data_IF_792341312832
#
_entry.id   IF_792341312832
#
_cell.length_a   1.000
_cell.length_b   1.000
_cell.length_c   1.000
_cell.angle_alpha   90.00
_cell.angle_beta   90.00
_cell.angle_gamma   90.00
#
_symmetry.space_group_name_H-M   'P 1'
#
loop_
_entity.id
_entity.type
_entity.pdbx_description
1 polymer ?
#
# COMPACT_ATOMS: atom_id res chain seq x y z
N UNK A 1 -41.54 -18.19 -7.78
CA UNK A 1 -40.39 -18.16 -7.52
C UNK A 1 -39.33 -17.13 -8.12
N UNK A 2 -39.14 -16.22 -7.38
CA UNK A 2 -38.32 -15.14 -7.59
C UNK A 2 -37.03 -15.73 -7.85
N UNK A 3 -36.03 -15.08 -8.94
CA UNK A 3 -34.93 -15.09 -8.67
C UNK A 3 -34.18 -14.39 -8.37
N UNK A 4 -33.25 -14.36 -6.70
CA UNK A 4 -32.85 -13.95 -6.69
C UNK A 4 -31.66 -13.13 -7.60
N UNK A 5 -31.36 -11.68 -8.26
CA UNK A 5 -30.01 -11.43 -8.68
C UNK A 5 -29.41 -11.15 -7.99
N UNK A 6 -28.38 -12.06 -7.75
CA UNK A 6 -27.07 -11.49 -6.93
C UNK A 6 -26.31 -10.72 -8.04
N UNK A 7 -26.15 -9.45 -7.41
CA UNK A 7 -25.41 -8.16 -7.63
C UNK A 7 -23.84 -8.47 -7.21
N UNK A 8 -22.84 -8.98 -8.03
CA UNK A 8 -21.46 -8.73 -7.73
C UNK A 8 -20.94 -7.45 -7.83
N UNK A 9 -20.70 -6.82 -6.76
CA UNK A 9 -19.87 -5.55 -6.69
C UNK A 9 -18.77 -6.06 -6.58
N UNK A 10 -17.73 -5.44 -7.14
CA UNK A 10 -16.35 -5.73 -6.75
C UNK A 10 -16.09 -5.34 -5.32
N UNK A 11 -15.01 -5.61 -4.78
CA UNK A 11 -14.80 -5.38 -3.22
C UNK A 11 -13.80 -4.10 -3.35
N UNK A 12 -13.52 -3.53 -4.87
CA UNK A 12 -12.71 -2.10 -5.03
C UNK A 12 -13.17 -1.53 -6.20
N UNK A 13 -13.69 -0.35 -6.38
CA UNK A 13 -13.18 0.10 -7.51
C UNK A 13 -12.56 1.56 -7.39
N UNK A 14 -11.71 1.50 -8.68
CA UNK A 14 -10.98 2.15 -8.67
C UNK A 14 -11.01 3.88 -9.58
N UNK A 15 -11.39 5.16 -9.65
CA UNK A 15 -11.82 5.61 -10.20
C UNK A 15 -10.31 6.29 -11.40
N UNK A 16 -10.35 6.53 -12.78
CA UNK A 16 -9.22 6.83 -13.42
C UNK A 16 -8.53 8.26 -13.22
N UNK A 17 -8.98 8.52 -11.99
CA UNK A 17 -7.82 9.52 -11.14
C UNK A 17 -7.39 8.71 -10.30
N UNK A 18 -7.85 8.23 -9.63
CA UNK A 18 -7.12 7.21 -8.73
C UNK A 18 -6.47 6.49 -9.41
N UNK A 19 -6.56 6.01 -10.17
CA UNK A 19 -5.40 4.93 -11.19
C UNK A 19 -4.48 5.89 -11.53
N UNK A 20 -4.54 6.90 -12.09
CA UNK A 20 -3.32 8.22 -12.60
C UNK A 20 -2.83 8.81 -11.35
N UNK A 21 -3.30 8.90 -10.54
CA UNK A 21 -2.48 9.17 -9.35
C UNK A 21 -1.44 7.97 -8.65
N UNK A 22 -1.78 6.63 -8.76
CA UNK A 22 -1.32 5.89 -8.29
C UNK A 22 0.05 5.76 -8.77
N UNK A 23 -0.51 5.73 -10.49
CA UNK A 23 0.24 4.99 -11.70
C UNK A 23 1.81 5.69 -11.54
N UNK A 24 1.43 7.49 -11.13
CA UNK A 24 2.47 8.19 -11.07
C UNK A 24 3.14 8.13 -10.34
N UNK A 25 3.30 7.70 -9.32
CA UNK A 25 4.08 7.23 -8.36
C UNK A 25 4.64 5.86 -8.32
N UNK A 26 3.81 5.20 -8.96
CA UNK A 26 3.86 3.18 -8.46
C UNK A 26 5.89 2.85 -9.31
N UNK A 27 5.92 2.78 -8.24
CA UNK A 27 7.69 2.05 -8.45
C UNK A 27 8.69 3.36 -8.57
N UNK A 28 8.15 4.61 -8.72
CA UNK A 28 9.02 5.74 -8.99
C UNK A 28 9.74 5.98 -7.51
N UNK A 29 11.35 6.79 -7.66
CA UNK A 29 12.46 7.22 -6.58
C UNK A 29 12.35 8.55 -7.19
N UNK A 30 12.26 9.47 -5.46
CA UNK A 30 13.23 10.92 -5.92
C UNK A 30 14.55 10.98 -4.92
N UNK A 31 15.26 11.45 -5.93
CA UNK A 31 16.12 11.59 -4.42
C UNK A 31 16.98 12.93 -5.14
N UNK A 32 17.15 13.74 -3.75
CA UNK A 32 18.07 15.45 -4.16
C UNK A 32 18.84 15.47 -3.52
N UNK A 33 19.55 14.00 -3.17
CA UNK A 33 20.77 14.32 -2.71
C UNK A 33 21.04 14.56 -0.92
N UNK A 34 19.61 14.86 -0.50
CA UNK A 34 19.61 15.32 1.01
C UNK A 34 18.06 14.16 1.48
N UNK A 35 17.20 14.07 0.64
CA UNK A 35 16.54 13.03 1.01
C UNK A 35 16.14 12.49 -0.22
N UNK A 36 15.86 11.05 0.08
CA UNK A 36 15.55 9.85 -0.71
C UNK A 36 13.85 9.68 -0.49
N UNK A 37 13.04 9.14 -1.44
CA UNK A 37 12.01 8.23 -1.39
C UNK A 37 11.71 7.69 -2.33
N UNK A 38 11.13 6.22 -2.15
CA UNK A 38 11.45 5.30 -2.87
C UNK A 38 9.66 4.46 -2.71
N UNK A 39 8.70 4.99 -4.02
CA UNK A 39 7.67 4.41 -3.69
C UNK A 39 7.37 2.88 -4.13
N UNK A 40 7.11 2.46 -2.72
CA UNK A 40 7.32 0.58 -3.11
C UNK A 40 5.84 0.49 -3.65
N UNK A 41 5.29 0.85 -4.23
CA UNK A 41 3.64 0.20 -5.01
C UNK A 41 2.85 0.09 -3.56
N UNK A 42 1.47 -0.34 -4.04
CA UNK A 42 0.40 -0.44 -3.47
C UNK A 42 -0.04 0.32 -2.99
N UNK A 43 -1.86 0.40 -2.48
CA UNK A 43 -2.46 1.69 -1.79
C UNK A 43 -3.00 1.07 -0.12
N UNK A 44 -2.74 1.89 0.52
CA UNK A 44 -2.78 1.33 1.65
C UNK A 44 -4.47 2.01 2.05
N UNK A 45 -5.24 1.18 2.67
CA UNK A 45 -6.86 1.68 2.58
C UNK A 45 -6.80 1.05 4.11
N UNK A 46 -6.71 0.31 4.78
CA UNK A 46 -7.47 -0.26 5.77
C UNK A 46 -5.99 0.01 7.19
N UNK A 47 -6.39 1.02 7.57
CA UNK A 47 -5.45 1.88 9.25
C UNK A 47 -6.34 1.35 10.51
N UNK A 48 -7.05 0.62 10.55
CA UNK A 48 -7.96 0.87 11.70
C UNK A 48 -7.63 0.73 13.04
N UNK A 49 -7.37 1.21 14.16
CA UNK A 49 -6.41 0.97 15.27
C UNK A 49 -5.36 1.49 15.30
N UNK A 50 -4.92 2.32 14.14
CA UNK A 50 -3.05 2.42 14.19
C UNK A 50 -3.33 3.89 14.73
N UNK A 51 -2.20 4.28 15.14
CA UNK A 51 -1.72 5.80 15.96
C UNK A 51 -0.55 6.13 14.72
N UNK A 52 -0.91 7.16 13.67
CA UNK A 52 -0.34 7.29 13.20
C UNK A 52 0.28 8.99 13.07
N UNK A 53 1.20 9.55 12.95
CA UNK A 53 1.75 10.82 13.10
C UNK A 53 2.27 11.21 11.75
N UNK A 54 1.13 12.62 11.54
CA UNK A 54 1.67 13.05 10.45
C UNK A 54 2.52 14.07 10.53
N UNK A 55 3.24 14.01 9.44
CA UNK A 55 4.35 14.76 9.06
C UNK A 55 4.58 15.90 7.51
N UNK A 56 4.65 17.00 7.50
CA UNK A 56 5.19 17.28 6.17
C UNK A 56 6.58 16.90 5.40
N UNK A 57 6.75 16.69 4.45
CA UNK A 57 8.57 17.22 3.53
C UNK A 57 8.06 18.29 2.92
N UNK A 58 8.61 19.11 2.87
CA UNK A 58 9.24 20.37 1.92
C UNK A 58 10.29 20.84 1.79
N UNK A 59 10.50 20.45 0.31
CA UNK A 59 11.55 20.97 -0.77
C UNK A 59 11.35 21.62 -1.76
N UNK A 60 12.17 22.17 -2.58
CA UNK A 60 11.99 22.81 -3.82
C UNK A 60 10.99 22.28 -4.67
N UNK A 61 11.08 20.79 -4.64
CA UNK A 61 10.56 19.65 -6.00
C UNK A 61 9.81 18.85 -5.33
N UNK A 62 9.32 19.18 -4.29
CA UNK A 62 8.33 17.90 -3.36
C UNK A 62 7.60 18.51 -2.16
N UNK A 63 6.54 18.54 -2.31
CA UNK A 63 5.91 19.09 -1.16
C UNK A 63 4.85 17.73 -0.84
N UNK A 64 5.13 17.30 0.23
CA UNK A 64 4.31 16.13 0.13
C UNK A 64 3.69 15.87 1.92
N UNK A 65 2.79 15.75 2.08
CA UNK A 65 2.19 15.22 3.40
C UNK A 65 2.63 13.74 3.70
N UNK A 66 2.66 12.91 4.89
CA UNK A 66 2.75 11.71 4.78
C UNK A 66 2.98 10.92 6.51
N UNK A 67 2.54 10.20 6.69
CA UNK A 67 2.23 9.60 7.78
C UNK A 67 3.30 8.35 8.20
N UNK A 68 4.10 8.50 9.47
CA UNK A 68 4.58 7.47 9.78
C UNK A 68 3.71 6.79 11.48
N UNK A 69 3.93 5.64 11.33
CA UNK A 69 3.61 4.75 12.46
C UNK A 69 4.09 5.14 13.78
N UNK A 70 3.04 4.67 14.65
CA UNK A 70 3.76 5.03 15.91
C UNK A 70 5.27 4.14 16.46
N UNK A 71 5.11 2.91 16.01
CA UNK A 71 5.74 1.63 16.03
C UNK A 71 7.41 2.29 15.32
N UNK A 72 7.07 2.79 14.67
CA UNK A 72 8.58 3.43 13.32
C UNK A 72 9.37 4.79 14.39
N UNK A 73 8.37 5.17 15.44
CA UNK A 73 9.01 6.10 16.23
C UNK A 73 9.94 5.34 17.39
N UNK A 74 8.63 4.42 17.46
CA UNK A 74 9.57 3.41 18.72
C UNK A 74 10.81 3.03 18.80
N UNK A 75 10.95 2.41 17.16
CA UNK A 75 12.49 2.06 16.66
C UNK A 75 13.59 3.10 16.74
N UNK A 76 12.97 4.28 16.19
CA UNK A 76 14.10 5.27 16.11
C UNK A 76 14.59 5.77 16.99
N UNK A 77 13.79 5.95 18.03
CA UNK A 77 13.75 6.88 19.69
C UNK A 77 14.60 5.72 20.76
N UNK A 78 13.70 4.13 20.33
CA UNK A 78 14.21 3.32 21.53
C UNK A 78 13.07 3.60 22.61
N UNK A 79 12.39 4.78 22.16
CA UNK A 79 11.44 4.70 23.69
C UNK A 79 10.08 4.48 23.01
N UNK A 80 8.94 3.95 23.90
CA UNK A 80 7.58 4.10 23.87
C UNK A 80 6.56 4.76 23.67
N UNK A 81 6.06 4.59 22.44
CA UNK A 81 5.08 6.10 22.42
C UNK A 81 4.31 6.22 23.24
N UNK A 82 3.93 5.84 24.13
CA UNK A 82 2.83 5.35 25.06
C UNK A 82 3.59 6.59 26.32
N UNK A 83 4.84 7.04 25.91
CA UNK A 83 5.65 8.23 26.99
C UNK A 83 5.96 9.46 26.47
N UNK A 84 5.40 9.33 25.41
CA UNK A 84 6.04 10.52 23.98
C UNK A 84 4.38 11.19 24.32
N UNK A 85 4.49 12.44 24.56
CA UNK A 85 3.57 13.55 24.64
C UNK A 85 3.72 14.15 23.34
N UNK A 86 2.69 14.83 22.45
CA UNK A 86 2.68 15.17 21.34
C UNK A 86 3.80 16.81 21.36
N UNK A 87 3.33 17.26 22.22
CA UNK A 87 4.41 18.46 22.60
C UNK A 87 5.93 18.19 22.01
N UNK A 88 6.68 16.57 22.68
CA UNK A 88 8.42 16.08 22.81
C UNK A 88 8.52 15.30 21.32
N UNK A 89 7.10 14.73 20.77
CA UNK A 89 7.57 14.24 19.42
C UNK A 89 7.72 15.42 18.66
N UNK A 90 6.69 16.55 18.64
CA UNK A 90 7.33 17.89 17.47
C UNK A 90 8.44 18.04 17.74
N UNK A 91 9.04 18.64 19.48
CA UNK A 91 9.97 18.79 19.85
C UNK A 91 11.89 18.25 19.15
N UNK A 92 11.52 16.53 19.30
CA UNK A 92 12.07 15.08 18.45
C UNK A 92 12.48 15.81 17.16
N UNK A 93 11.14 15.27 16.23
CA UNK A 93 10.94 15.50 14.88
C UNK A 93 11.87 16.85 14.24
N UNK A 94 11.66 18.29 14.86
CA UNK A 94 12.19 19.17 14.75
C UNK A 94 13.64 18.82 15.05
N UNK A 95 14.16 18.68 16.22
CA UNK A 95 15.61 18.66 16.41
C UNK A 95 16.39 18.08 15.15
N UNK A 96 15.24 16.85 14.52
CA UNK A 96 16.38 15.91 14.23
C UNK A 96 16.38 15.74 12.42
N UNK A 97 14.85 16.49 11.98
CA UNK A 97 14.29 15.94 10.66
C UNK A 97 14.31 17.41 9.88
N UNK A 98 14.22 18.02 10.71
CA UNK A 98 13.74 19.69 10.14
C UNK A 98 14.90 20.03 8.93
N UNK A 99 16.19 20.05 9.49
CA UNK A 99 17.25 20.11 8.76
C UNK A 99 17.13 19.31 6.78
N UNK A 100 16.36 18.39 6.82
CA UNK A 100 16.16 18.04 5.69
C UNK A 100 14.77 18.38 5.07
N UNK A 101 13.59 19.50 5.74
CA UNK A 101 12.54 19.98 4.97
C UNK A 101 11.35 19.08 5.81
N UNK A 102 11.65 18.55 6.62
CA UNK A 102 10.66 17.55 7.72
C UNK A 102 9.96 18.00 8.71
N UNK A 103 8.69 18.04 8.96
CA UNK A 103 8.08 19.15 9.64
C UNK A 103 7.12 17.98 10.18
N UNK A 104 7.18 18.68 12.05
CA UNK A 104 5.95 17.56 12.70
C UNK A 104 4.51 18.59 12.51
N UNK A 105 3.33 17.54 12.19
CA UNK A 105 2.17 18.78 12.29
C UNK A 105 1.15 17.97 13.49
N UNK A 106 0.62 16.69 13.63
CA UNK A 106 0.11 15.93 14.44
C UNK A 106 0.04 14.97 14.94
N UNK A 107 -0.30 14.26 15.98
CA UNK A 107 -0.85 13.23 15.79
C UNK A 107 -2.22 12.76 15.45
N UNK A 108 -2.38 11.26 15.13
CA UNK A 108 -3.78 11.20 14.16
C UNK A 108 -4.35 9.34 14.61
N UNK A 109 -5.27 9.62 15.34
CA UNK A 109 -5.26 7.96 16.30
C UNK A 109 -6.42 7.15 15.42
N UNK A 110 -6.17 6.36 15.02
CA UNK A 110 -7.83 5.53 14.37
C UNK A 110 -7.99 6.26 12.63
N UNK A 111 -8.96 6.00 12.31
CA UNK A 111 -9.28 6.44 11.00
C UNK A 111 -9.54 8.07 10.66
N UNK A 112 -9.09 8.18 9.72
CA UNK A 112 -9.72 9.75 9.57
C UNK A 112 -11.24 9.54 9.33
N UNK A 113 -11.80 10.39 9.37
CA UNK A 113 -13.59 10.40 9.52
C UNK A 113 -14.06 9.52 7.76
N UNK A 114 -14.70 8.07 7.97
CA UNK A 114 -14.84 7.62 7.00
C UNK A 114 -15.09 8.46 5.72
N UNK A 115 -15.87 9.38 5.62
CA UNK A 115 -16.55 10.29 4.58
C UNK A 115 -15.41 10.48 2.90
N UNK A 116 -13.60 10.40 3.23
CA UNK A 116 -12.96 10.63 2.39
C UNK A 116 -11.43 10.48 2.83
N UNK A 117 -11.36 8.62 2.50
CA UNK A 117 -10.31 8.44 2.77
C UNK A 117 -8.50 8.42 1.90
N UNK A 118 -7.74 9.08 2.41
CA UNK A 118 -6.95 9.80 1.43
C UNK A 118 -6.87 8.57 1.03
N UNK A 119 -6.18 8.62 -0.16
CA UNK A 119 -5.20 7.96 -1.05
C UNK A 119 -4.06 7.95 -0.96
N UNK A 120 -3.67 6.76 0.30
CA UNK A 120 -2.71 6.39 1.39
C UNK A 120 -1.54 5.23 -0.14
N UNK A 121 -0.25 5.57 -0.11
CA UNK A 121 0.63 4.71 -0.72
C UNK A 121 1.99 4.37 0.00
N UNK A 122 2.48 3.24 0.23
CA UNK A 122 3.54 3.07 0.72
C UNK A 122 5.38 3.12 0.08
N UNK A 123 5.70 3.97 1.01
CA UNK A 123 7.03 4.74 0.54
C UNK A 123 8.47 4.44 1.60
N UNK A 124 9.38 3.79 1.33
CA UNK A 124 10.25 4.30 1.82
C UNK A 124 11.03 6.09 1.52
N UNK A 125 11.26 6.68 2.89
CA UNK A 125 12.22 7.33 2.89
C UNK A 125 13.18 7.73 3.62
N UNK A 126 14.22 8.25 3.09
CA UNK A 126 15.82 8.02 3.58
C UNK A 126 15.93 9.70 3.54
N UNK A 127 16.13 10.09 4.89
CA UNK A 127 16.97 10.87 5.63
C UNK A 127 17.91 10.76 6.24
N UNK A 128 19.65 11.20 5.58
CA UNK A 128 20.50 10.77 6.40
C UNK A 128 20.70 9.58 6.10
N UNK A 129 20.62 8.89 7.41
CA UNK A 129 21.59 7.36 7.75
C UNK A 129 19.82 6.66 8.47
N UNK A 130 18.89 7.92 8.25
CA UNK A 130 17.69 7.03 8.68
C UNK A 130 16.62 6.80 7.27
N UNK A 131 16.01 5.35 7.74
CA UNK A 131 15.20 5.26 7.00
C UNK A 131 14.02 5.03 7.41
N UNK A 132 12.46 5.07 7.24
CA UNK A 132 11.58 5.45 7.81
C UNK A 132 10.62 4.96 6.62
N UNK A 133 9.63 3.70 7.26
CA UNK A 133 8.37 2.99 6.68
C UNK A 133 7.25 4.51 6.46
N UNK A 134 6.95 5.17 5.62
CA UNK A 134 5.96 5.98 5.66
C UNK A 134 4.73 5.92 4.49
N UNK A 135 3.67 6.04 4.83
CA UNK A 135 2.10 6.01 3.85
C UNK A 135 2.32 8.33 3.49
N UNK A 136 2.47 7.83 2.10
CA UNK A 136 2.35 9.37 1.60
C UNK A 136 0.98 9.47 1.40
N UNK A 137 -0.17 10.30 1.51
CA UNK A 137 -1.09 10.91 1.07
C UNK A 137 -1.36 11.61 -0.08
N UNK A 138 -1.14 10.96 -1.58
CA UNK A 138 -1.15 11.22 -2.72
C UNK A 138 -2.35 12.29 -3.21
N UNK A 139 -3.55 12.73 -2.32
CA UNK A 139 -4.61 13.35 -2.33
C UNK A 139 -3.89 14.85 -2.11
N UNK A 140 -3.11 14.87 -1.06
CA UNK A 140 -2.44 16.29 -0.63
C UNK A 140 -1.07 16.20 -1.00
N UNK A 141 -0.42 15.47 -1.40
CA UNK A 141 0.83 15.93 -2.42
C UNK A 141 0.85 15.97 -3.65
N UNK A 142 2.14 16.93 -3.94
CA UNK A 142 2.40 17.84 -5.13
C UNK A 142 3.77 17.15 -5.02
N UNK A 143 3.99 16.23 -6.48
CA UNK A 143 5.50 15.66 -6.52
C UNK A 143 5.25 15.84 -8.49
N UNK A 144 6.55 16.83 -8.59
CA UNK A 144 7.05 16.84 -10.23
C UNK A 144 7.93 15.56 -10.56
N UNK A 145 6.35 15.25 -11.59
CA UNK A 145 7.29 13.86 -12.53
C UNK A 145 8.54 14.00 -13.01
N UNK A 146 8.54 15.34 -13.56
CA UNK A 146 10.30 15.88 -13.75
C UNK A 146 11.53 15.22 -13.08
N UNK A 147 11.17 15.25 -11.82
CA UNK A 147 11.94 14.77 -10.75
C UNK A 147 12.14 13.09 -9.89
N UNK A 148 11.24 12.53 -10.65
CA UNK A 148 10.88 11.09 -10.58
C UNK A 148 11.56 10.19 -11.53
N UNK A 149 12.20 9.32 -10.94
CA UNK A 149 13.40 8.33 -11.67
C UNK A 149 12.42 7.02 -11.64
N UNK A 150 12.43 6.66 -12.59
CA UNK A 150 11.83 4.98 -12.55
C UNK A 150 12.65 3.81 -12.66
N UNK A 151 12.32 3.13 -11.45
CA UNK A 151 13.25 1.93 -11.85
C UNK A 151 12.72 1.01 -12.86
N UNK A 152 13.33 0.35 -14.17
CA UNK A 152 12.57 -0.72 -14.94
C UNK A 152 12.18 -1.59 -13.64
N UNK A 153 11.01 -1.91 -13.36
CA UNK A 153 10.45 -3.31 -13.36
C UNK A 153 11.10 -4.36 -13.13
N UNK A 154 12.24 -5.12 -11.90
CA UNK A 154 12.51 -6.03 -12.24
C UNK A 154 11.81 -7.29 -11.96
N UNK A 155 10.59 -7.64 -12.15
CA UNK A 155 10.29 -8.43 -12.70
C UNK A 155 10.96 -9.57 -13.54
N UNK A 156 11.15 -10.86 -12.80
CA UNK A 156 11.68 -11.77 -13.72
C UNK A 156 10.48 -11.71 -15.45
N UNK A 157 11.40 -11.52 -16.48
CA UNK A 157 11.27 -12.40 -17.98
C UNK A 157 10.17 -13.00 -17.86
N UNK A 158 10.01 -13.56 -17.09
CA UNK A 158 8.65 -14.83 -17.18
C UNK A 158 8.10 -14.67 -15.46
N UNK A 159 6.83 -14.33 -15.51
CA UNK A 159 5.92 -14.66 -14.36
C UNK A 159 5.12 -15.69 -14.99
N UNK A 160 4.91 -17.00 -13.86
CA UNK A 160 4.53 -18.41 -14.19
C UNK A 160 3.11 -17.80 -13.66
N UNK A 161 2.57 -17.96 -14.67
CA UNK A 161 0.47 -18.07 -14.71
C UNK A 161 0.51 -19.47 -14.96
N UNK A 162 -0.16 -19.67 -13.53
CA UNK A 162 -0.97 -21.30 -13.94
C UNK A 162 -2.30 -20.80 -14.02
N UNK A 163 -3.16 -21.06 -15.06
CA UNK A 163 -4.86 -21.55 -14.86
C UNK A 163 -5.01 -22.93 -15.45
N UNK A 164 -6.20 -23.35 -14.24
CA UNK A 164 -6.80 -24.58 -14.93
C UNK A 164 -8.19 -24.17 -15.27
N UNK A 165 -8.29 -24.60 -16.65
CA UNK A 165 -9.73 -24.43 -17.09
C UNK A 165 -10.35 -26.08 -17.53
N UNK A 166 -10.87 -26.36 -16.69
CA UNK A 166 -12.08 -27.64 -16.46
C UNK A 166 -13.08 -26.96 -17.47
N UNK A 167 -13.46 -27.97 -19.09
CA UNK A 167 -14.09 -27.71 -19.77
C UNK A 167 -15.62 -28.94 -19.25
N UNK A 168 -15.39 -30.18 -18.78
CA UNK A 168 -16.21 -30.80 -18.32
C UNK A 168 -16.31 -31.21 -16.88
N UNK A 169 -16.84 -31.80 -16.16
CA UNK A 169 -17.17 -31.80 -14.80
C UNK A 169 -18.26 -33.52 -14.99
N UNK A 170 -17.93 -34.12 -13.80
CA UNK A 170 -18.54 -35.31 -13.43
C UNK A 170 -18.66 -35.50 -12.08
N UNK A 171 -19.54 -35.79 -11.21
CA UNK A 171 -19.96 -36.04 -10.48
C UNK A 171 -19.60 -37.70 -10.23
N UNK A 172 -18.90 -38.46 -9.30
CA UNK A 172 -18.99 -39.76 -9.20
C UNK A 172 -18.72 -40.03 -7.49
N UNK A 173 -19.68 -41.00 -7.00
CA UNK A 173 -19.39 -41.26 -6.13
C UNK A 173 -18.26 -42.22 -5.53
N UNK A 174 -18.17 -42.08 -4.10
CA UNK A 174 -17.15 -43.13 -3.26
C UNK A 174 -16.60 -44.14 -3.84
N UNK A 175 -17.70 -45.12 -4.48
CA UNK A 175 -17.70 -46.21 -4.79
C UNK A 175 -17.49 -46.53 -6.51
N UNK A 176 -17.85 -45.67 -6.72
CA UNK A 176 -17.76 -45.67 -8.55
C UNK A 176 -16.15 -45.22 -8.37
N UNK A 177 -15.87 -44.17 -7.81
CA UNK A 177 -14.17 -44.14 -8.03
C UNK A 177 -13.36 -44.85 -7.55
N UNK A 178 -13.55 -46.03 -6.34
CA UNK A 178 -12.85 -46.81 -6.23
C UNK A 178 -13.07 -48.12 -6.64
N UNK A 179 -13.75 -48.56 -7.91
CA UNK A 179 -13.84 -49.38 -8.70
C UNK A 179 -13.53 -49.20 -10.29
N UNK A 180 -13.32 -47.70 -10.42
CA UNK A 180 -12.48 -47.42 -11.94
C UNK A 180 -11.44 -48.36 -11.82
N UNK A 181 -10.65 -48.61 -13.36
CA UNK A 181 -10.05 -49.33 -13.83
C UNK A 181 -9.06 -48.92 -14.98
N UNK A 182 -8.04 -49.19 -15.42
CA UNK A 182 -7.27 -49.12 -16.34
C UNK A 182 -9.06 -48.51 -17.73
N UNK A 183 -9.44 -49.77 -17.68
CA UNK A 183 -9.75 -49.77 -19.14
C UNK A 183 -11.35 -49.32 -19.38
N UNK A 184 -11.91 -48.43 -17.64
CA UNK A 184 -13.36 -47.89 -18.05
C UNK A 184 -13.34 -46.40 -18.28
N UNK A 185 -14.19 -46.43 -19.15
CA UNK A 185 -14.67 -44.95 -19.32
C UNK A 185 -15.64 -44.68 -18.73
N UNK A 186 -15.10 -43.31 -18.40
CA UNK A 186 -16.13 -42.15 -17.89
C UNK A 186 -16.71 -41.01 -18.58
N UNK A 187 -18.31 -41.38 -18.52
CA UNK A 187 -18.74 -40.66 -18.89
C UNK A 187 -18.71 -38.74 -18.50
N UNK A 188 -18.57 -37.27 -19.25
CA UNK A 188 -18.41 -36.35 -18.64
C UNK A 188 -19.28 -35.45 -19.56
N UNK A 189 -19.41 -34.26 -18.02
CA UNK A 189 -20.49 -33.42 -18.97
C UNK A 189 -20.11 -31.94 -19.12
N UNK A 190 -19.86 -31.29 -19.95
CA UNK A 190 -20.05 -30.02 -20.49
C UNK A 190 -20.73 -29.15 -19.18
N UNK A 191 -19.75 -28.42 -18.94
CA UNK A 191 -20.37 -27.13 -17.84
C UNK A 191 -21.60 -26.50 -18.31
#
# INVERSE_FOLDING_TARGET
MSKSLFSIQPAYSLTNETFNKVNLVAGASFDNGIVSLSFCGGIVRDLKDETLIQCKLHSLDLDITFYLYASEIERITGIEFSHLDEKYLAYLISQHLLKYGISFERVTVGCLDFSNQPLLTKAILTAGNNNFVILVDLDKSHIDRGELSYRKNKLPGTLRFKTSLNLFDTVLDTTEIASLTTDDVVLVYPK
#
